data_IF_032936558145
#
_entry.id   IF_032936558145
#
_cell.length_a   1.000
_cell.length_b   1.000
_cell.length_c   1.000
_cell.angle_alpha   90.00
_cell.angle_beta   90.00
_cell.angle_gamma   90.00
#
_symmetry.space_group_name_H-M   'P 1'
#
loop_
_entity.id
_entity.type
_entity.pdbx_description
1 polymer ?
#
# COMPACT_ATOMS: atom_id res chain seq x y z
N UNK A 1 -18.02 50.40 -14.09
CA UNK A 1 -16.14 49.98 -14.58
C UNK A 1 -17.03 48.96 -14.86
N UNK A 2 -16.70 48.42 -16.29
CA UNK A 2 -16.42 46.92 -16.79
C UNK A 2 -15.47 46.34 -17.50
N UNK A 3 -14.82 45.48 -16.86
CA UNK A 3 -14.03 44.60 -17.46
C UNK A 3 -13.93 43.26 -18.20
N UNK A 4 -14.78 43.61 -19.45
CA UNK A 4 -14.58 42.06 -20.33
C UNK A 4 -13.55 41.45 -20.75
N UNK A 5 -12.71 40.60 -20.62
CA UNK A 5 -12.01 40.19 -21.46
C UNK A 5 -12.08 38.44 -21.79
N UNK A 6 -12.63 38.88 -23.36
CA UNK A 6 -12.78 37.40 -24.28
C UNK A 6 -11.37 37.31 -24.49
N UNK A 7 -10.51 35.97 -24.42
CA UNK A 7 -9.60 35.41 -25.63
C UNK A 7 -9.84 33.45 -25.51
N UNK A 8 -10.98 33.17 -26.41
CA UNK A 8 -10.51 33.04 -27.67
C UNK A 8 -9.54 32.00 -27.90
N UNK A 9 -10.60 30.76 -27.59
CA UNK A 9 -9.40 29.22 -28.05
C UNK A 9 -9.10 29.25 -29.90
N UNK A 10 -8.31 28.92 -30.09
CA UNK A 10 -8.61 27.62 -31.26
C UNK A 10 -7.40 26.94 -30.84
N UNK A 11 -7.01 25.69 -32.31
CA UNK A 11 -6.66 24.08 -32.05
C UNK A 11 -5.22 24.26 -32.38
N UNK A 12 -5.43 22.50 -32.93
CA UNK A 12 -4.52 22.20 -33.84
C UNK A 12 -3.15 21.86 -32.90
N UNK A 13 -2.39 20.45 -33.36
CA UNK A 13 -2.07 19.55 -34.51
C UNK A 13 -2.26 18.51 -33.71
N UNK A 14 -2.74 17.18 -34.13
CA UNK A 14 -2.78 15.71 -34.45
C UNK A 14 -1.37 15.68 -34.71
N UNK A 15 -0.48 14.56 -34.12
CA UNK A 15 0.21 13.37 -34.71
C UNK A 15 0.60 12.21 -34.39
N UNK A 16 -0.45 11.36 -34.87
CA UNK A 16 0.12 10.67 -34.80
C UNK A 16 1.33 9.64 -35.51
N UNK A 17 1.99 8.68 -34.55
CA UNK A 17 2.85 7.93 -35.02
C UNK A 17 2.86 6.54 -34.98
N UNK A 18 2.55 6.18 -36.09
CA UNK A 18 2.42 4.32 -36.24
C UNK A 18 3.41 4.46 -37.81
N UNK A 19 3.78 3.24 -38.63
CA UNK A 19 4.34 2.25 -37.83
C UNK A 19 5.46 2.31 -38.63
N UNK A 20 6.65 1.06 -38.70
CA UNK A 20 5.88 0.16 -39.15
C UNK A 20 5.91 -1.58 -39.35
N UNK A 21 5.08 -2.24 -39.68
CA UNK A 21 4.72 -3.96 -39.93
C UNK A 21 5.80 -4.09 -40.77
N UNK A 22 6.56 -5.07 -40.35
CA UNK A 22 7.64 -6.10 -40.83
C UNK A 22 6.34 -7.29 -41.44
N UNK A 23 6.02 -7.43 -42.86
CA UNK A 23 5.57 -8.63 -42.96
C UNK A 23 6.92 -9.25 -43.84
N UNK A 24 7.47 -10.47 -43.85
CA UNK A 24 8.19 -11.44 -44.71
C UNK A 24 7.72 -12.57 -44.83
N UNK A 25 6.78 -12.82 -45.75
CA UNK A 25 6.09 -14.08 -46.29
C UNK A 25 7.17 -14.86 -47.32
N UNK A 26 7.60 -16.56 -46.40
CA UNK A 26 8.07 -17.57 -47.12
C UNK A 26 9.13 -18.13 -48.46
N UNK A 27 9.01 -19.02 -49.00
CA UNK A 27 8.73 -20.35 -48.18
C UNK A 27 9.86 -21.37 -48.06
N UNK A 28 9.51 -22.36 -47.45
CA UNK A 28 9.37 -24.05 -47.48
C UNK A 28 10.53 -24.83 -48.15
N UNK A 29 11.04 -25.90 -47.79
CA UNK A 29 10.20 -27.07 -47.03
C UNK A 29 10.79 -28.55 -46.10
N UNK A 30 10.51 -28.45 -44.88
CA UNK A 30 10.74 -30.02 -44.73
C UNK A 30 12.34 -30.79 -44.27
N UNK A 31 12.67 -30.53 -43.09
CA UNK A 31 13.36 -31.39 -42.29
C UNK A 31 12.68 -32.38 -41.06
N UNK A 32 12.10 -33.46 -41.41
CA UNK A 32 11.99 -34.47 -40.04
C UNK A 32 12.45 -34.77 -39.11
N UNK A 33 12.96 -34.45 -37.45
CA UNK A 33 13.50 -35.57 -36.69
C UNK A 33 12.70 -34.58 -35.60
N UNK A 34 12.03 -35.53 -34.95
CA UNK A 34 12.25 -35.88 -33.33
C UNK A 34 11.48 -34.91 -32.46
N UNK A 35 10.53 -35.13 -32.18
CA UNK A 35 9.52 -34.43 -30.51
C UNK A 35 11.08 -35.27 -29.30
N UNK A 36 11.19 -34.21 -28.28
CA UNK A 36 10.68 -34.60 -27.45
C UNK A 36 9.99 -33.77 -26.75
N UNK A 37 8.65 -34.03 -26.02
CA UNK A 37 7.53 -33.02 -25.61
C UNK A 37 8.82 -32.33 -24.37
N UNK A 38 8.42 -31.16 -24.99
CA UNK A 38 8.42 -29.96 -23.50
C UNK A 38 7.34 -28.96 -23.57
N UNK A 39 6.78 -29.59 -23.23
CA UNK A 39 5.68 -28.96 -22.39
C UNK A 39 5.95 -28.11 -21.31
N UNK A 40 6.90 -27.32 -21.73
CA UNK A 40 7.06 -25.74 -20.51
C UNK A 40 5.74 -25.46 -20.57
N UNK A 41 4.79 -25.99 -19.88
CA UNK A 41 3.85 -24.99 -19.51
C UNK A 41 4.97 -23.75 -18.49
N UNK A 42 4.78 -22.74 -19.05
CA UNK A 42 4.71 -21.24 -18.37
C UNK A 42 3.75 -21.56 -17.45
N UNK A 43 3.96 -22.27 -16.20
CA UNK A 43 3.65 -21.57 -15.33
C UNK A 43 4.10 -20.17 -15.28
N UNK A 44 3.02 -18.98 -15.28
CA UNK A 44 3.30 -17.59 -14.84
C UNK A 44 3.54 -18.28 -13.39
N UNK A 45 3.97 -17.46 -12.58
CA UNK A 45 4.00 -17.49 -10.85
C UNK A 45 2.79 -16.89 -10.49
N UNK A 46 2.00 -18.11 -10.30
CA UNK A 46 0.51 -18.50 -9.64
C UNK A 46 0.60 -17.68 -8.73
N UNK A 47 0.34 -16.38 -8.56
CA UNK A 47 -0.12 -16.02 -7.21
C UNK A 47 1.37 -15.62 -5.72
N UNK A 48 1.87 -14.77 -5.86
CA UNK A 48 2.10 -14.08 -4.51
C UNK A 48 1.08 -13.86 -3.79
N UNK A 49 0.45 -15.00 -3.13
CA UNK A 49 -0.47 -15.08 -2.12
C UNK A 49 0.46 -14.11 -0.90
N UNK A 50 -0.11 -12.96 -0.92
CA UNK A 50 0.20 -11.66 -0.08
C UNK A 50 0.27 -12.49 1.12
N UNK A 51 1.25 -13.03 2.13
CA UNK A 51 1.74 -13.59 3.13
C UNK A 51 0.04 -12.79 3.82
N UNK A 52 -0.21 -13.43 4.84
CA UNK A 52 -1.20 -13.30 5.43
C UNK A 52 -0.70 -12.00 6.21
N UNK A 53 -1.67 -11.15 6.51
CA UNK A 53 -1.22 -9.55 7.37
C UNK A 53 -0.95 -9.82 9.17
N UNK A 54 -0.18 -10.62 9.01
CA UNK A 54 -0.81 -11.67 10.20
C UNK A 54 -0.68 -10.67 11.62
N UNK A 55 0.59 -9.19 11.12
CA UNK A 55 0.88 -7.77 12.44
C UNK A 55 -0.44 -7.63 12.38
N UNK A 56 -0.81 -7.22 11.28
CA UNK A 56 -1.96 -6.43 11.59
C UNK A 56 -3.34 -6.97 12.08
N UNK A 57 -4.20 -7.98 12.12
CA UNK A 57 -4.50 -8.61 12.48
C UNK A 57 -4.31 -8.99 13.93
N UNK A 58 -3.06 -8.98 14.08
CA UNK A 58 -2.53 -9.27 16.06
C UNK A 58 -2.26 -7.63 16.00
N UNK A 59 -2.28 -7.07 15.67
CA UNK A 59 -2.65 -5.24 16.03
C UNK A 59 -4.09 -4.84 16.49
N UNK A 60 -5.13 -5.17 15.57
CA UNK A 60 -6.15 -5.03 15.19
C UNK A 60 -6.55 -5.85 16.62
N UNK A 61 -6.63 -7.53 16.83
CA UNK A 61 -7.20 -7.92 18.12
C UNK A 61 -6.30 -6.93 19.31
N UNK A 62 -5.60 -6.41 19.55
CA UNK A 62 -4.35 -6.50 20.42
C UNK A 62 -5.30 -4.36 20.86
N UNK A 63 -5.96 -3.63 19.95
CA UNK A 63 -6.73 -2.42 20.25
C UNK A 63 -7.79 -2.77 20.49
N UNK A 64 -8.27 -4.08 19.72
CA UNK A 64 -9.44 -4.35 20.67
C UNK A 64 -10.11 -4.77 21.54
N UNK A 65 -9.05 -5.90 21.86
CA UNK A 65 -9.76 -7.30 23.07
C UNK A 65 -8.59 -6.77 24.17
N UNK A 66 -7.61 -5.60 24.00
CA UNK A 66 -6.46 -5.32 24.71
C UNK A 66 -7.08 -4.31 25.46
N UNK A 67 -6.29 -3.24 24.59
CA UNK A 67 -6.73 -1.69 24.81
C UNK A 67 -7.47 -0.91 24.98
N UNK A 68 -8.64 -1.35 24.33
CA UNK A 68 -10.00 -0.93 24.22
C UNK A 68 -10.76 -1.44 25.47
N UNK A 69 -10.42 -2.33 25.84
CA UNK A 69 -10.81 -3.06 27.70
C UNK A 69 -10.33 -2.28 28.68
N UNK A 70 -8.88 -2.13 28.55
CA UNK A 70 -7.53 -1.26 29.38
C UNK A 70 -8.24 0.18 29.73
N UNK A 71 -9.09 0.72 28.97
CA UNK A 71 -8.79 2.50 28.80
C UNK A 71 -10.04 2.64 28.42
N UNK A 72 -11.62 2.34 28.51
CA UNK A 72 -12.82 2.21 28.07
C UNK A 72 -13.47 3.89 27.94
N UNK A 73 -12.51 5.03 28.54
CA UNK A 73 -13.16 6.27 28.10
C UNK A 73 -12.75 6.40 27.08
N UNK A 74 -11.85 5.96 26.47
CA UNK A 74 -11.13 6.89 25.41
C UNK A 74 -12.33 5.71 23.75
N UNK A 75 -12.19 6.71 23.04
CA UNK A 75 -12.88 6.15 21.30
C UNK A 75 -11.75 5.71 20.63
N UNK A 76 -11.60 4.63 20.32
CA UNK A 76 -10.52 3.72 19.34
C UNK A 76 -11.25 4.01 17.92
N UNK A 77 -12.49 3.93 17.81
CA UNK A 77 -12.69 3.76 16.63
C UNK A 77 -12.03 4.61 15.36
N UNK A 78 -11.62 5.67 16.06
CA UNK A 78 -10.73 6.20 15.09
C UNK A 78 -9.05 5.65 14.36
N UNK A 79 -9.10 4.83 15.19
CA UNK A 79 -7.92 4.10 15.32
C UNK A 79 -7.84 2.90 14.50
N UNK A 80 -9.03 2.32 14.41
CA UNK A 80 -9.45 1.00 14.00
C UNK A 80 -9.67 1.19 13.07
N UNK A 81 -10.46 2.32 12.07
CA UNK A 81 -10.35 3.10 10.97
C UNK A 81 -9.53 3.38 9.93
N UNK A 82 -8.43 3.56 10.70
CA UNK A 82 -6.98 3.42 10.31
C UNK A 82 -5.91 2.35 9.85
N UNK A 83 -6.34 1.10 11.02
CA UNK A 83 -5.55 0.28 10.59
C UNK A 83 -6.39 -0.42 9.42
N UNK A 84 -8.06 -0.66 9.32
CA UNK A 84 -8.46 -0.90 7.87
C UNK A 84 -8.07 -0.32 6.93
N UNK A 85 -7.92 1.08 6.45
CA UNK A 85 -6.98 1.61 5.65
C UNK A 85 -5.40 0.89 5.24
N UNK A 86 -4.80 0.86 6.24
CA UNK A 86 -3.86 -0.10 6.59
C UNK A 86 -4.17 -1.13 5.15
N UNK A 87 -4.98 -2.13 6.19
CA UNK A 87 -5.33 -3.19 5.61
C UNK A 87 -5.47 -3.23 4.61
N UNK A 88 -6.60 -2.18 3.47
CA UNK A 88 -6.91 -1.84 2.00
C UNK A 88 -5.98 -1.57 1.59
N UNK A 89 -4.57 -1.08 1.84
CA UNK A 89 -3.43 -1.00 0.90
C UNK A 89 -2.66 -1.91 1.14
N UNK A 90 -2.22 -2.88 1.73
CA UNK A 90 -1.52 -3.81 1.91
C UNK A 90 -2.17 -5.12 1.15
N UNK A 91 -3.94 -5.36 1.48
CA UNK A 91 -4.66 -6.48 0.36
C UNK A 91 -4.61 -6.09 -1.21
N UNK A 92 -4.55 -4.25 -1.55
CA UNK A 92 -4.45 -4.16 -2.58
C UNK A 92 -2.42 -4.18 -3.13
N UNK A 93 -1.47 -5.39 -2.62
CA UNK A 93 0.00 -4.68 -2.61
C UNK A 93 0.79 -3.12 -3.07
N UNK A 94 -0.09 -2.24 -2.54
CA UNK A 94 0.16 -0.97 -2.26
C UNK A 94 1.12 -0.60 -1.40
N UNK A 95 2.13 -0.73 -1.65
CA UNK A 95 3.62 -0.98 -0.34
C UNK A 95 3.41 0.68 0.03
N UNK A 96 3.38 1.62 -1.22
CA UNK A 96 3.71 2.96 -1.21
C UNK A 96 2.24 3.38 -0.05
N UNK A 97 0.92 2.88 -0.28
CA UNK A 97 0.08 3.51 0.93
C UNK A 97 0.10 2.78 1.79
N UNK A 98 0.56 1.35 2.06
CA UNK A 98 0.21 1.21 3.31
C UNK A 98 1.76 1.40 4.68
N UNK A 99 2.42 1.79 3.67
CA UNK A 99 3.78 3.16 3.83
C UNK A 99 3.34 4.50 4.99
N UNK A 100 2.12 4.87 3.56
CA UNK A 100 1.68 6.08 4.13
C UNK A 100 0.72 5.99 5.73
N UNK A 101 -0.16 4.88 4.75
CA UNK A 101 -1.40 5.13 6.39
C UNK A 101 -0.71 4.65 7.59
N UNK A 102 0.12 3.66 7.48
CA UNK A 102 0.95 3.24 9.02
C UNK A 102 1.46 4.72 9.61
N UNK A 103 2.16 5.54 8.67
CA UNK A 103 2.30 6.76 9.15
C UNK A 103 1.69 7.66 9.56
N UNK A 104 0.26 7.95 9.22
CA UNK A 104 -0.69 8.40 9.45
C UNK A 104 -0.93 7.50 10.89
N UNK A 105 -1.42 6.34 11.19
CA UNK A 105 -1.60 6.17 12.45
C UNK A 105 -0.98 5.85 13.52
N UNK A 106 0.44 6.11 13.88
CA UNK A 106 1.85 6.51 14.16
C UNK A 106 1.66 7.75 14.58
N UNK A 107 1.45 8.94 13.87
CA UNK A 107 0.91 10.24 14.33
C UNK A 107 0.14 10.33 14.36
N UNK A 108 -0.78 9.64 14.54
CA UNK A 108 -2.44 9.84 15.52
C UNK A 108 -1.47 9.46 16.79
N UNK A 109 -1.20 8.35 17.50
CA UNK A 109 -0.82 8.23 18.71
C UNK A 109 0.18 8.98 19.00
N UNK A 110 1.53 9.35 18.10
CA UNK A 110 2.05 10.71 18.87
C UNK A 110 1.25 11.65 18.97
N UNK A 111 0.43 12.64 18.57
CA UNK A 111 -0.19 13.62 18.63
C UNK A 111 -1.10 13.82 19.67
N UNK A 112 -1.79 12.44 20.09
CA UNK A 112 -3.16 11.94 20.90
C UNK A 112 -4.38 13.03 19.83
N UNK A 113 -4.38 12.18 18.74
CA UNK A 113 -5.34 12.51 17.56
C UNK A 113 -6.47 11.91 19.20
N UNK A 114 -7.94 12.69 18.26
CA UNK A 114 -9.08 11.90 19.16
C UNK A 114 -9.43 12.10 20.51
N UNK A 115 -8.77 12.63 20.96
CA UNK A 115 -8.88 13.28 22.34
C UNK A 115 -7.97 11.61 23.58
N UNK A 116 -6.95 11.19 22.68
CA UNK A 116 -6.57 9.47 23.35
C UNK A 116 -6.10 10.19 24.24
N UNK A 117 -5.49 10.12 25.74
CA UNK A 117 -4.87 9.78 26.80
C UNK A 117 -3.51 9.58 26.34
N UNK A 118 -2.75 10.33 27.52
CA UNK A 118 -0.99 10.02 27.39
C UNK A 118 -1.15 8.23 27.56
N UNK A 119 -1.28 7.33 28.67
CA UNK A 119 -1.13 6.12 29.05
C UNK A 119 -1.21 5.47 27.73
N UNK A 120 -2.68 5.90 27.29
CA UNK A 120 -3.17 4.49 26.08
C UNK A 120 -2.76 5.08 25.14
N UNK A 121 -2.22 6.32 24.33
CA UNK A 121 -1.36 6.32 23.02
C UNK A 121 0.07 5.79 23.36
N UNK A 122 0.38 6.08 24.69
CA UNK A 122 1.94 5.47 24.66
C UNK A 122 1.83 3.76 24.60
N UNK A 123 1.16 3.17 25.45
CA UNK A 123 0.79 2.08 25.30
C UNK A 123 0.84 1.09 23.75
N UNK A 124 -0.06 1.76 23.28
CA UNK A 124 -0.80 1.78 21.86
C UNK A 124 0.65 1.76 20.70
N UNK A 125 1.42 2.66 20.77
CA UNK A 125 2.82 3.44 20.51
C UNK A 125 3.71 1.93 20.37
N UNK A 126 3.84 1.91 22.05
CA UNK A 126 4.64 0.98 22.30
C UNK A 126 4.36 -0.55 21.45
N UNK A 127 3.20 -0.95 22.01
CA UNK A 127 2.22 -2.24 20.84
C UNK A 127 2.76 -2.13 19.34
N UNK A 128 2.68 -1.08 18.79
CA UNK A 128 2.72 -1.08 17.19
C UNK A 128 4.50 -0.96 16.76
N UNK A 129 5.21 -0.57 18.04
CA UNK A 129 6.54 -1.03 17.59
C UNK A 129 6.67 -2.42 17.56
N UNK A 130 5.83 -2.93 18.33
CA UNK A 130 6.57 -4.48 18.61
C UNK A 130 6.05 -5.27 17.22
N UNK A 131 4.99 -4.60 17.01
CA UNK A 131 3.69 -5.28 16.02
C UNK A 131 4.45 -5.38 14.38
N UNK A 132 4.53 -3.89 14.42
CA UNK A 132 4.62 -3.62 12.99
C UNK A 132 5.90 -3.76 12.17
N UNK A 133 5.66 -4.32 11.06
CA UNK A 133 7.30 -4.80 9.76
C UNK A 133 7.83 -3.53 9.72
N UNK A 134 8.95 -3.09 11.06
CA UNK A 134 9.75 -2.11 10.36
C UNK A 134 10.89 -1.78 9.17
N UNK A 135 11.11 -3.13 9.05
CA UNK A 135 12.23 -3.04 7.91
C UNK A 135 11.32 -3.75 6.65
N UNK A 136 10.26 -4.53 6.54
CA UNK A 136 9.06 -4.40 5.84
C UNK A 136 8.83 -2.90 4.63
N UNK A 137 8.65 -2.09 5.22
CA UNK A 137 8.00 -0.43 5.20
C UNK A 137 9.07 0.16 5.40
N UNK A 138 9.91 0.18 6.07
CA UNK A 138 10.81 1.34 6.48
C UNK A 138 10.23 2.35 7.24
N UNK A 139 9.66 2.22 8.41
CA UNK A 139 8.95 2.61 9.46
C UNK A 139 9.50 3.72 10.03
N UNK A 140 9.71 4.85 10.72
CA UNK A 140 10.34 5.60 11.75
C UNK A 140 9.04 6.04 12.14
N UNK A 141 9.25 6.08 13.46
CA UNK A 141 8.59 6.48 14.94
C UNK A 141 8.95 7.87 15.10
N UNK A 142 7.74 8.18 15.27
CA UNK A 142 7.90 9.75 15.75
C UNK A 142 8.78 9.87 17.21
N UNK A 143 9.36 11.01 17.17
CA UNK A 143 10.33 10.16 18.69
C UNK A 143 11.89 9.75 19.04
N UNK A 144 11.74 8.22 17.77
CA UNK A 144 12.78 7.49 18.19
C UNK A 144 14.60 8.24 17.54
N UNK A 145 14.24 9.53 17.53
CA UNK A 145 15.58 10.04 17.10
C UNK A 145 16.37 10.77 18.50
N UNK A 146 15.59 10.36 19.71
CA UNK A 146 16.14 11.33 20.80
C UNK A 146 17.33 10.11 21.12
N UNK A 147 18.75 10.24 21.24
CA UNK A 147 19.83 9.81 22.16
C UNK A 147 20.86 9.03 21.26
N UNK A 148 21.67 10.20 20.10
CA UNK A 148 23.37 9.41 20.55
C UNK A 148 24.12 10.09 20.92
#
# INVERSE_FOLDING_TARGET
MVTVSHRVLPPLLALILEPPVFFVLAPNPIQASETPSFLLATAAPTEHLSPPVIWLDDLERKLTTYIAKKYPAYDFSPYAQELDRIRGAVSLGDRWGAKREMGVFLKMLATRAHGLGDDAADELAMLSQQIMPDEEFGIVYPGSERER
#
